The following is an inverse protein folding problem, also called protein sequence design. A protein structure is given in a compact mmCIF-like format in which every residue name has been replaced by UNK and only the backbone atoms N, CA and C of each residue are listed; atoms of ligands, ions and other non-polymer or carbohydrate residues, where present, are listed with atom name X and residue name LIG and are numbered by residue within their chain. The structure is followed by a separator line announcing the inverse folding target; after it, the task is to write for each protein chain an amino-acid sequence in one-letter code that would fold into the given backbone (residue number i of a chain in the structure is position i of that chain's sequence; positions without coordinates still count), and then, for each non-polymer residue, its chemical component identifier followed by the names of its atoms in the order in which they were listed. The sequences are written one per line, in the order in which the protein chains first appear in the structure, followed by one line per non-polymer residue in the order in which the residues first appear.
data_IF_768489774037
#
_entry.id   IF_768489774037
#
_cell.length_a   1.000
_cell.length_b   1.000
_cell.length_c   1.000
_cell.angle_alpha   90.00
_cell.angle_beta   90.00
_cell.angle_gamma   90.00
#
_symmetry.space_group_name_H-M   'P 1'
#
loop_
_entity.id
_entity.type
_entity.pdbx_description
1 polymer ?
#
# COMPACT_ATOMS: atom_id res chain seq x y z
N UNK A 1 -5.25 35.96 23.28
CA UNK A 1 -5.16 34.63 23.59
C UNK A 1 -3.65 34.26 22.29
N UNK A 2 -2.87 33.96 23.22
CA UNK A 2 -1.73 33.78 22.20
C UNK A 2 -1.99 32.24 21.57
N UNK A 3 -2.20 31.80 20.43
CA UNK A 3 -2.41 30.38 19.82
C UNK A 3 -0.95 29.73 19.98
N UNK A 4 -1.19 28.98 21.02
CA UNK A 4 -0.21 27.70 20.85
C UNK A 4 -0.32 26.65 20.03
N UNK A 5 0.25 26.84 18.41
CA UNK A 5 0.24 26.17 17.84
C UNK A 5 0.65 24.91 17.90
N UNK A 6 -0.52 23.79 18.08
CA UNK A 6 -0.49 22.66 18.38
C UNK A 6 0.23 21.69 17.14
N UNK A 7 1.91 21.47 16.92
CA UNK A 7 2.39 20.95 15.97
C UNK A 7 2.48 19.61 16.26
N UNK A 8 1.56 19.33 15.49
CA UNK A 8 1.35 17.46 15.42
C UNK A 8 1.80 17.45 13.91
N UNK A 9 2.83 16.63 14.02
CA UNK A 9 3.67 15.91 13.20
C UNK A 9 3.19 15.44 11.77
N UNK A 10 2.75 15.87 11.11
CA UNK A 10 2.07 15.34 9.65
C UNK A 10 2.59 14.83 8.71
N UNK A 11 4.10 14.04 8.99
CA UNK A 11 4.93 13.22 8.02
C UNK A 11 4.01 11.68 7.84
N UNK A 12 3.81 11.58 8.56
CA UNK A 12 3.16 10.14 8.99
C UNK A 12 1.82 10.03 8.20
N UNK A 13 1.30 11.23 8.43
CA UNK A 13 -0.18 11.36 7.04
C UNK A 13 0.40 10.99 5.69
N UNK A 14 1.31 12.01 5.77
CA UNK A 14 1.85 12.23 4.32
C UNK A 14 2.66 10.44 4.03
N UNK A 15 2.95 10.30 4.25
CA UNK A 15 3.93 8.75 3.99
C UNK A 15 2.52 7.91 4.16
N UNK A 16 1.58 8.03 4.55
CA UNK A 16 0.55 6.71 4.71
C UNK A 16 -0.18 7.68 3.13
N UNK A 17 -0.33 8.37 2.61
CA UNK A 17 -0.82 8.36 1.97
C UNK A 17 0.06 8.43 0.48
N UNK A 18 1.18 8.47 0.74
CA UNK A 18 2.38 8.30 -0.76
C UNK A 18 2.47 6.87 -0.77
N UNK A 19 2.45 6.37 0.29
CA UNK A 19 2.22 4.55 0.24
C UNK A 19 0.82 3.70 -0.18
N UNK A 20 0.19 4.86 0.11
CA UNK A 20 -1.07 3.91 -0.38
C UNK A 20 -1.09 4.28 -1.85
N UNK A 21 -0.94 5.72 -2.30
CA UNK A 21 -0.55 5.46 -4.16
C UNK A 21 0.19 4.57 -4.69
N UNK A 22 1.57 4.58 -3.77
CA UNK A 22 2.75 4.21 -4.80
C UNK A 22 2.19 2.73 -4.62
N UNK A 23 1.93 1.74 -3.48
CA UNK A 23 0.84 0.55 -3.75
C UNK A 23 -0.01 -0.01 -4.92
N UNK A 24 -0.94 1.16 -5.15
CA UNK A 24 -1.60 1.19 -6.38
C UNK A 24 -1.03 1.29 -7.54
N UNK A 25 -0.16 2.46 -7.82
CA UNK A 25 0.17 2.35 -9.20
C UNK A 25 1.52 1.12 -9.62
N UNK A 26 1.84 1.03 -8.51
CA UNK A 26 2.85 -0.52 -8.75
C UNK A 26 2.51 -1.65 -9.03
N UNK A 27 1.07 -1.90 -8.49
CA UNK A 27 -0.04 -2.60 -8.41
C UNK A 27 -0.77 -2.78 -9.82
N UNK A 28 -0.63 -1.50 -10.53
CA UNK A 28 -1.04 -1.39 -11.81
C UNK A 28 0.00 -1.52 -12.73
N UNK A 29 1.06 -1.14 -12.48
CA UNK A 29 2.28 -1.33 -13.38
C UNK A 29 2.44 -3.07 -13.29
N UNK A 30 2.48 -3.56 -12.63
CA UNK A 30 2.73 -5.07 -12.47
C UNK A 30 1.39 -5.67 -13.41
N UNK A 31 0.02 -5.01 -13.04
CA UNK A 31 -1.22 -5.70 -14.16
C UNK A 31 -0.20 -5.33 -15.43
N UNK A 32 -0.39 -4.02 -16.18
CA UNK A 32 0.37 -3.90 -17.32
C UNK A 32 1.42 -4.96 -17.83
N UNK A 33 2.25 -4.81 -16.78
CA UNK A 33 3.17 -5.46 -17.10
C UNK A 33 3.39 -7.03 -17.77
N UNK A 34 2.11 -7.48 -17.18
CA UNK A 34 2.03 -9.27 -16.88
C UNK A 34 0.75 -9.29 -18.20
N UNK A 35 -0.26 -8.33 -18.59
CA UNK A 35 -1.09 -8.21 -19.53
C UNK A 35 -0.29 -8.78 -21.14
N UNK A 36 0.47 -8.12 -21.39
CA UNK A 36 0.80 -9.46 -22.87
C UNK A 36 1.73 -10.33 -22.53
N UNK A 37 2.12 -10.62 -21.37
CA UNK A 37 2.41 -12.28 -21.43
C UNK A 37 1.16 -12.94 -21.08
N UNK A 38 0.06 -12.60 -20.62
CA UNK A 38 -1.24 -12.97 -20.13
C UNK A 38 -1.44 -13.19 -21.44
N UNK A 39 -1.90 -12.58 -22.75
CA UNK A 39 -2.78 -12.65 -23.62
C UNK A 39 -1.34 -13.69 -24.48
N UNK A 40 -0.22 -13.87 -24.72
CA UNK A 40 0.63 -14.75 -25.24
C UNK A 40 0.07 -16.26 -24.57
N UNK A 41 0.30 -16.39 -23.22
CA UNK A 41 -0.28 -17.61 -22.84
C UNK A 41 -1.37 -17.85 -22.80
N UNK A 42 -2.42 -17.26 -23.00
CA UNK A 42 -3.85 -17.71 -23.39
C UNK A 42 -3.98 -18.18 -24.64
N UNK A 43 -3.14 -17.18 -25.69
CA UNK A 43 -2.72 -17.43 -27.03
C UNK A 43 -2.12 -19.52 -27.25
N UNK A 44 -0.82 -19.17 -26.34
CA UNK A 44 -0.09 -20.96 -26.18
C UNK A 44 -1.30 -21.70 -25.63
N UNK A 45 -2.30 -21.55 -24.65
CA UNK A 45 -3.14 -22.21 -24.17
C UNK A 45 -4.29 -22.54 -24.99
N UNK A 46 -4.53 -21.66 -25.98
CA UNK A 46 -5.94 -21.39 -26.98
C UNK A 46 -5.49 -22.61 -27.78
N UNK A 47 -3.77 -22.24 -28.49
CA UNK A 47 -3.18 -23.38 -29.57
C UNK A 47 -3.28 -24.65 -28.87
N UNK A 48 -2.93 -25.07 -27.84
CA UNK A 48 -2.58 -26.21 -27.14
C UNK A 48 -3.89 -26.56 -27.02
N UNK A 49 -4.83 -26.25 -26.70
CA UNK A 49 -6.61 -26.73 -26.86
C UNK A 49 -6.86 -27.29 -28.19
N UNK A 50 -6.66 -26.07 -29.11
CA UNK A 50 -7.37 -26.39 -30.67
C UNK A 50 -6.53 -27.34 -31.25
N UNK A 51 -4.91 -27.86 -30.86
CA UNK A 51 -4.11 -28.85 -31.46
C UNK A 51 -4.93 -30.56 -30.46
N UNK A 52 -4.96 -30.38 -29.15
CA UNK A 52 -5.85 -31.45 -28.87
C UNK A 52 -7.19 -31.72 -28.75
N UNK A 53 -8.05 -30.80 -29.10
CA UNK A 53 -9.49 -31.13 -29.73
C UNK A 53 -9.81 -30.66 -30.89
N UNK A 54 -9.70 -31.65 -32.02
CA UNK A 54 -10.29 -31.43 -33.22
C UNK A 54 -11.86 -30.87 -33.05
N UNK A 55 -12.08 -29.93 -33.20
CA UNK A 55 -13.11 -29.08 -32.97
C UNK A 55 -14.19 -28.69 -31.87
N UNK A 56 -13.43 -28.85 -30.56
CA UNK A 56 -14.41 -27.86 -29.55
C UNK A 56 -14.52 -26.85 -29.10
N UNK A 57 -15.44 -26.01 -28.92
CA UNK A 57 -15.31 -24.71 -28.67
C UNK A 57 -14.40 -24.38 -27.03
N UNK A 58 -13.79 -23.38 -26.97
CA UNK A 58 -13.04 -23.28 -25.59
C UNK A 58 -13.62 -22.91 -24.38
N UNK A 59 -13.57 -24.29 -23.57
CA UNK A 59 -13.91 -24.51 -22.50
C UNK A 59 -13.69 -23.82 -21.28
N UNK A 60 -13.98 -22.94 -20.51
CA UNK A 60 -13.99 -22.25 -19.15
C UNK A 60 -12.84 -23.20 -18.37
N UNK A 61 -13.68 -24.71 -18.48
CA UNK A 61 -13.28 -26.02 -17.45
C UNK A 61 -11.44 -26.50 -18.06
N UNK A 62 -11.28 -25.92 -18.58
CA UNK A 62 -9.55 -26.44 -19.52
C UNK A 62 -8.44 -25.35 -18.16
N UNK A 63 -9.08 -24.03 -17.86
CA UNK A 63 -8.31 -22.94 -17.60
C UNK A 63 -8.27 -23.65 -16.21
N UNK A 64 -9.60 -23.89 -15.56
CA UNK A 64 -9.84 -24.55 -14.59
C UNK A 64 -8.73 -25.83 -13.44
N UNK A 65 -8.58 -26.79 -14.62
CA UNK A 65 -7.39 -27.80 -15.12
C UNK A 65 -6.88 -27.60 -14.90
N UNK A 66 -6.36 -26.55 -15.86
CA UNK A 66 -4.64 -26.23 -16.17
C UNK A 66 -4.53 -24.83 -14.77
N UNK A 67 -5.05 -24.42 -13.82
CA UNK A 67 -4.50 -23.71 -12.58
C UNK A 67 -4.34 -24.27 -11.22
N UNK A 68 -5.20 -25.78 -11.79
CA UNK A 68 -4.98 -26.98 -10.57
C UNK A 68 -3.90 -27.92 -10.73
N UNK A 69 -3.49 -27.59 -12.03
CA UNK A 69 -2.09 -28.17 -12.50
C UNK A 69 -0.62 -27.29 -12.13
N UNK A 70 0.26 -28.14 -11.17
CA UNK A 70 1.35 -27.42 -10.48
C UNK A 70 2.56 -26.88 -11.65
N UNK A 71 2.21 -27.93 -12.95
CA UNK A 71 2.52 -27.11 -14.38
C UNK A 71 2.94 -26.31 -15.15
N UNK A 72 1.12 -25.89 -14.93
CA UNK A 72 0.51 -24.68 -15.59
C UNK A 72 0.83 -23.36 -14.72
N UNK A 73 1.15 -23.47 -13.73
CA UNK A 73 1.21 -22.54 -12.37
C UNK A 73 2.81 -22.23 -12.76
N UNK A 74 3.79 -22.88 -13.30
CA UNK A 74 5.10 -22.64 -13.11
C UNK A 74 5.19 -22.25 -14.22
N UNK A 75 4.76 -22.59 -15.39
CA UNK A 75 4.78 -21.87 -16.83
C UNK A 75 4.22 -20.55 -16.67
N UNK A 76 3.02 -19.75 -15.66
CA UNK A 76 2.70 -18.98 -15.44
C UNK A 76 3.90 -17.79 -15.04
N UNK A 77 4.13 -18.40 -13.63
CA UNK A 77 5.56 -17.41 -12.96
C UNK A 77 6.72 -17.66 -13.94
N UNK A 78 7.00 -18.55 -14.73
CA UNK A 78 7.84 -18.43 -15.80
C UNK A 78 7.90 -17.57 -17.18
N UNK A 79 6.64 -17.30 -17.37
CA UNK A 79 6.08 -16.20 -18.26
C UNK A 79 6.07 -14.90 -17.99
N UNK A 80 6.42 -14.20 -17.11
CA UNK A 80 6.98 -13.00 -16.56
C UNK A 80 8.46 -12.71 -17.61
N UNK A 81 7.88 -11.61 -18.93
CA UNK A 81 9.01 -11.52 -19.89
C UNK A 81 10.11 -10.58 -19.68
N UNK A 82 9.29 -9.61 -18.43
CA UNK A 82 10.11 -8.64 -18.01
C UNK A 82 11.34 -8.88 -17.50
N UNK A 83 12.19 -7.93 -17.86
CA UNK A 83 13.53 -8.00 -17.35
C UNK A 83 14.29 -8.07 -15.83
N UNK A 84 15.22 -8.42 -15.49
CA UNK A 84 15.00 -8.83 -13.91
C UNK A 84 15.00 -7.16 -12.91
N UNK A 85 15.64 -6.51 -13.46
CA UNK A 85 15.56 -4.96 -12.86
C UNK A 85 13.99 -4.68 -12.81
N UNK A 86 13.53 -4.66 -13.96
CA UNK A 86 12.18 -3.68 -13.59
C UNK A 86 11.00 -5.04 -13.05
N UNK A 87 11.20 -6.28 -13.14
CA UNK A 87 10.72 -7.24 -12.03
C UNK A 87 11.13 -6.69 -10.41
N UNK A 88 12.27 -6.24 -10.31
CA UNK A 88 12.81 -6.03 -8.94
C UNK A 88 12.02 -4.63 -8.39
N UNK A 89 12.40 -3.85 -9.71
CA UNK A 89 11.62 -2.36 -9.01
C UNK A 89 9.96 -2.42 -9.03
N UNK A 90 9.60 -3.01 -9.82
CA UNK A 90 7.79 -3.27 -9.41
C UNK A 90 7.44 -3.69 -8.06
N UNK A 91 7.76 -4.64 -7.71
CA UNK A 91 8.06 -5.82 -6.26
C UNK A 91 8.52 -5.33 -5.25
N UNK A 92 9.54 -4.15 -5.52
CA UNK A 92 10.32 -3.61 -4.62
C UNK A 92 9.52 -2.32 -4.50
N UNK A 93 9.02 -1.49 -5.28
CA UNK A 93 8.12 -0.93 -5.34
C UNK A 93 6.69 -0.93 -4.43
N UNK A 94 6.12 -2.31 -4.99
CA UNK A 94 5.15 -2.84 -4.09
C UNK A 94 4.95 -2.70 -2.73
N UNK A 95 6.79 -3.69 -2.58
CA UNK A 95 6.58 -3.71 -0.75
C UNK A 95 6.63 -2.45 -0.42
N UNK A 96 7.70 -1.80 -0.71
CA UNK A 96 7.29 -0.72 0.05
C UNK A 96 6.87 0.44 -0.10
N UNK A 97 5.38 0.44 -0.79
CA UNK A 97 4.21 1.11 -1.09
C UNK A 97 3.18 0.32 0.25
N UNK A 98 3.39 -0.69 0.37
CA UNK A 98 2.41 -1.68 1.28
C UNK A 98 3.23 -1.31 2.55
N UNK A 99 4.54 -1.34 3.39
CA UNK A 99 4.97 -0.97 4.51
C UNK A 99 5.32 0.48 4.20
N UNK A 100 4.86 1.49 3.92
CA UNK A 100 4.94 3.02 4.34
C UNK A 100 3.74 3.02 4.54
N UNK A 101 2.69 2.67 3.85
CA UNK A 101 1.21 2.32 4.40
C UNK A 101 0.90 2.14 5.71
N UNK A 102 1.25 1.01 5.95
CA UNK A 102 1.17 0.13 6.87
C UNK A 102 1.92 1.25 8.55
N UNK A 103 3.07 1.79 8.22
CA UNK A 103 3.68 2.77 8.97
C UNK A 103 2.86 3.74 9.10
N UNK A 104 2.19 4.20 8.37
CA UNK A 104 1.46 5.38 8.52
C UNK A 104 0.30 5.09 8.95
N UNK A 105 -0.05 3.88 8.55
CA UNK A 105 -1.78 3.50 9.52
C UNK A 105 -1.68 3.22 11.20
N UNK A 106 -0.33 2.81 11.60
CA UNK A 106 0.13 2.56 12.47
C UNK A 106 -0.03 3.72 13.34
N UNK A 107 0.28 5.10 12.44
CA UNK A 107 0.28 7.05 13.37
C UNK A 107 -1.15 6.76 13.54
N UNK A 108 -1.62 7.56 15.23
CA UNK A 108 -2.53 8.16 15.55
C UNK A 108 -2.49 9.28 16.10
N UNK A 109 -2.73 10.69 14.40
CA UNK A 109 -2.36 11.66 14.96
C UNK A 109 -3.42 12.18 16.53
N UNK A 110 -4.27 11.45 16.75
CA UNK A 110 -5.35 12.11 18.00
C UNK A 110 -4.63 11.72 19.04
N UNK A 111 -3.75 10.72 19.23
CA UNK A 111 -3.26 9.92 20.49
C UNK A 111 -2.17 11.15 20.93
N UNK A 112 -1.50 11.36 20.03
CA UNK A 112 -0.17 12.73 20.15
C UNK A 112 -0.73 13.85 20.40
N UNK A 113 -1.85 14.43 19.99
CA UNK A 113 -2.39 15.58 20.57
C UNK A 113 -3.13 15.34 21.56
N UNK A 114 -3.93 14.57 21.80
CA UNK A 114 -4.36 14.38 23.81
C UNK A 114 -3.34 14.15 24.32
N UNK A 115 -2.60 13.95 24.00
CA UNK A 115 -1.28 13.62 25.35
C UNK A 115 -0.52 14.86 25.26
N UNK A 116 -0.12 15.88 24.25
CA UNK A 116 0.23 17.17 24.53
C UNK A 116 -0.43 17.98 25.31
N UNK A 117 -2.05 18.05 24.73
CA UNK A 117 -2.97 19.30 25.69
C UNK A 117 -2.97 18.28 27.42
N UNK A 118 -2.89 17.22 27.59
CA UNK A 118 -2.63 16.83 29.07
C UNK A 118 -1.60 17.33 29.56
N UNK A 119 -0.39 17.31 29.11
CA UNK A 119 1.04 17.58 29.50
C UNK A 119 1.13 19.14 29.42
N UNK A 120 0.64 19.52 28.50
CA UNK A 120 0.33 21.39 28.89
C UNK A 120 -0.98 21.80 29.98
N UNK A 121 -1.81 20.97 29.81
CA UNK A 121 -2.46 21.86 31.01
C UNK A 121 -1.88 21.00 32.28
N UNK A 122 -1.07 20.16 32.58
CA UNK A 122 -0.45 19.77 33.64
C UNK A 122 0.45 21.16 33.79
N UNK A 123 1.71 21.64 32.91
CA UNK A 123 2.56 22.51 33.01
C UNK A 123 1.53 23.78 33.57
N UNK A 124 0.04 24.21 32.64
CA UNK A 124 -0.27 25.59 33.57
C UNK A 124 -1.07 25.25 34.78
N UNK A 125 -1.40 24.09 35.42
CA UNK A 125 -1.70 23.73 36.89
C UNK A 125 -0.53 23.67 37.55
N UNK A 126 0.39 23.22 37.19
CA UNK A 126 1.72 23.66 38.34
C UNK A 126 2.24 25.02 38.12
N UNK A 127 2.02 25.64 37.16
CA UNK A 127 2.69 26.94 37.27
C UNK A 127 1.77 27.85 37.75
N UNK A 128 0.30 27.84 37.96
CA UNK A 128 -0.77 28.46 39.06
C UNK A 128 -0.11 28.31 40.10
N UNK A 129 -0.19 27.01 40.71
CA UNK A 129 0.66 26.69 42.13
C UNK A 129 1.70 26.98 42.85
N UNK A 130 2.63 27.09 41.64
CA UNK A 130 4.11 28.47 41.74
C UNK A 130 3.81 29.66 42.01
N UNK A 131 3.51 29.97 40.13
CA UNK A 131 3.47 31.56 40.48
C UNK A 131 3.05 32.58 41.63
N UNK A 132 4.03 33.47 42.03
CA UNK A 132 3.59 33.99 43.60
C UNK A 132 2.62 35.23 42.88
N UNK A 133 2.15 35.62 41.76
CA UNK A 133 1.21 36.64 41.26
C UNK A 133 -0.11 36.37 40.82
N UNK A 134 -1.07 36.22 41.21
CA UNK A 134 -2.79 36.45 40.45
C UNK A 134 -2.43 36.50 39.31
N UNK A 135 -3.07 35.76 38.54
CA UNK A 135 -3.65 36.01 37.24
C UNK A 135 -4.01 37.28 36.81
N UNK A 136 -3.57 38.10 36.13
CA UNK A 136 -4.27 39.71 35.66
C UNK A 136 -5.22 39.03 34.86
N UNK A 137 -6.67 39.38 34.98
CA UNK A 137 -7.49 38.81 34.23
C UNK A 137 -7.02 39.66 32.70
N UNK A 138 -7.05 39.01 31.90
CA UNK A 138 -6.78 39.63 30.71
C UNK A 138 -8.25 39.66 29.67
N UNK A 139 -8.27 41.70 29.71
CA UNK A 139 -9.58 41.97 28.37
C UNK A 139 -9.32 41.45 27.10
#
# INVERSE_FOLDING_TARGET
MRLQTMYVDMRPMLTKWLGIVSTVLFSLLILLSLQPDLSRAAATVKRAYEQSHQGGSFSFGYLDHCFRSSGCLQTFLVTWSAPLPIKALLLGGLLFGVLSALLGLIWRPEVVAMRDTRVNAAKVEAAKLHSPTPPRRAL
#
